data_IF_383099014245
#
_entry.id   IF_383099014245
#
_cell.length_a   1.000
_cell.length_b   1.000
_cell.length_c   1.000
_cell.angle_alpha   90.00
_cell.angle_beta   90.00
_cell.angle_gamma   90.00
#
_symmetry.space_group_name_H-M   'P 1'
#
loop_
_entity.id
_entity.type
_entity.pdbx_description
1 polymer ?
#
# COMPACT_ATOMS: atom_id res chain seq x y z
N UNK A 1 2.41 -11.30 4.65
CA UNK A 1 0.70 -11.37 4.99
C UNK A 1 0.80 -11.21 6.32
N UNK A 2 1.14 -10.55 6.88
CA UNK A 2 0.76 -10.26 8.55
C UNK A 2 0.51 -8.96 9.11
N UNK A 3 0.65 -7.78 8.25
CA UNK A 3 0.35 -6.59 8.49
C UNK A 3 -0.82 -6.17 8.70
N UNK A 4 -1.83 -7.18 7.57
CA UNK A 4 -3.34 -6.99 7.62
C UNK A 4 -3.83 -7.07 8.60
N UNK A 5 -3.16 -7.66 9.39
CA UNK A 5 -3.94 -8.23 10.65
C UNK A 5 -3.54 -7.44 11.69
N UNK A 6 -2.60 -6.99 11.79
CA UNK A 6 -2.66 -5.32 12.72
C UNK A 6 -3.50 -4.76 13.00
N UNK A 7 -4.98 -4.41 11.67
CA UNK A 7 -5.52 -3.68 12.03
C UNK A 7 -7.06 -4.55 12.23
N UNK A 8 -7.82 -3.10 12.80
CA UNK A 8 -9.07 -3.65 13.06
C UNK A 8 -10.20 -4.22 11.52
N UNK A 9 -11.16 -5.32 12.00
CA UNK A 9 -11.51 -5.50 10.71
C UNK A 9 -12.62 -4.59 9.97
N UNK A 10 -12.92 -3.50 10.69
CA UNK A 10 -13.36 -2.19 9.49
C UNK A 10 -12.46 -1.69 8.37
N UNK A 11 -11.13 -1.68 9.62
CA UNK A 11 -9.89 -1.34 8.50
C UNK A 11 -9.37 -2.24 7.32
N UNK A 12 -9.35 -3.03 8.01
CA UNK A 12 -8.49 -4.44 6.82
C UNK A 12 -9.76 -4.17 5.28
N UNK A 13 -11.10 -4.02 5.66
CA UNK A 13 -12.20 -3.70 4.88
C UNK A 13 -11.97 -2.73 3.52
N UNK A 14 -11.87 -1.66 4.95
CA UNK A 14 -11.41 -0.26 3.92
C UNK A 14 -9.89 -0.73 2.91
N UNK A 15 -9.06 -1.44 3.49
CA UNK A 15 -7.84 -1.50 2.80
C UNK A 15 -8.13 -2.64 1.41
N UNK A 16 -8.78 -3.58 1.86
CA UNK A 16 -9.26 -4.89 1.07
C UNK A 16 -9.84 -4.00 -0.28
N UNK A 17 -10.36 -2.90 -0.12
CA UNK A 17 -11.57 -2.74 -1.30
C UNK A 17 -10.80 -1.51 -1.65
N UNK A 18 -9.49 -0.64 -1.04
CA UNK A 18 -9.02 0.51 -1.95
C UNK A 18 -7.89 -0.52 -2.84
N UNK A 19 -7.52 -1.53 -2.46
CA UNK A 19 -6.78 -2.70 -3.07
C UNK A 19 -7.31 -2.83 -4.19
N UNK A 20 -8.58 -3.70 -4.37
CA UNK A 20 -9.52 -4.06 -5.55
C UNK A 20 -10.10 -2.73 -6.08
N UNK A 21 -10.37 -1.47 -5.91
CA UNK A 21 -10.61 -0.89 -6.45
C UNK A 21 -9.52 -0.09 -7.06
N UNK A 22 -8.20 0.36 -6.67
CA UNK A 22 -7.20 0.81 -7.34
C UNK A 22 -6.63 -0.17 -8.02
N UNK A 23 -6.20 -1.17 -8.03
CA UNK A 23 -5.05 -1.94 -8.70
C UNK A 23 -5.79 -3.24 -9.86
N UNK A 24 -6.70 -3.26 -9.32
CA UNK A 24 -7.46 -4.43 -10.40
C UNK A 24 -7.23 -4.41 -12.01
N UNK A 25 -7.04 -3.22 -12.69
CA UNK A 25 -6.74 -2.65 -13.99
C UNK A 25 -5.50 -1.83 -14.27
N UNK A 26 -5.29 -0.93 -13.60
CA UNK A 26 -4.10 0.26 -14.54
C UNK A 26 -3.32 0.57 -13.02
N UNK A 27 -2.65 -0.38 -12.64
CA UNK A 27 -1.66 -0.67 -10.43
C UNK A 27 -0.93 0.39 -10.98
N UNK A 28 -0.14 0.51 -12.53
CA UNK A 28 0.80 1.45 -12.78
C UNK A 28 0.66 2.76 -13.08
N UNK A 29 -0.80 3.15 -12.94
CA UNK A 29 -1.08 4.24 -13.91
C UNK A 29 -1.06 5.29 -12.45
N UNK A 30 -0.03 6.18 -12.47
CA UNK A 30 -0.10 7.10 -11.50
C UNK A 30 -1.76 8.08 -11.44
N UNK A 31 -1.95 8.35 -10.21
CA UNK A 31 -3.29 9.14 -9.96
C UNK A 31 -3.21 9.63 -8.86
N UNK A 32 -3.89 10.50 -8.15
CA UNK A 32 -3.83 10.99 -6.68
C UNK A 32 -4.20 10.12 -5.56
N UNK A 33 -3.55 8.80 -5.55
CA UNK A 33 -3.94 8.25 -4.52
C UNK A 33 -2.50 7.08 -4.71
N UNK A 34 -2.27 7.02 -6.13
CA UNK A 34 -0.94 6.01 -6.82
C UNK A 34 0.26 6.72 -6.70
N UNK A 35 0.94 6.72 -5.90
CA UNK A 35 1.96 7.21 -6.23
C UNK A 35 3.30 6.34 -6.64
N UNK A 36 4.65 6.63 -7.56
CA UNK A 36 5.53 6.23 -7.42
C UNK A 36 6.02 6.71 -6.63
N UNK A 37 7.02 5.57 -6.14
CA UNK A 37 8.11 6.35 -4.84
C UNK A 37 9.31 6.45 -5.16
N UNK A 38 10.34 6.82 -4.94
CA UNK A 38 11.72 7.00 -5.09
C UNK A 38 12.22 5.96 -4.31
N UNK A 39 13.45 5.50 -5.12
CA UNK A 39 13.80 3.96 -4.95
C UNK A 39 14.29 3.56 -3.39
N UNK A 40 13.74 2.89 -3.00
CA UNK A 40 13.68 2.59 -1.77
C UNK A 40 13.50 0.92 -1.27
N UNK A 41 13.54 -0.25 -0.10
CA UNK A 41 13.71 -1.01 -0.14
C UNK A 41 12.40 -1.74 0.29
N UNK A 42 11.15 -1.22 0.49
CA UNK A 42 9.88 -1.77 -0.02
C UNK A 42 9.17 -1.99 -0.79
N UNK A 43 9.10 -0.69 -1.49
CA UNK A 43 8.28 -1.19 -2.96
C UNK A 43 8.41 0.02 -3.75
N UNK A 44 8.34 -0.14 -5.18
CA UNK A 44 8.30 0.76 -6.18
C UNK A 44 6.96 1.99 -5.98
N UNK A 45 5.45 1.25 -6.08
CA UNK A 45 4.61 1.86 -5.97
C UNK A 45 3.90 2.16 -4.19
N UNK A 46 2.81 3.15 -4.20
CA UNK A 46 2.61 3.51 -3.00
C UNK A 46 1.00 3.92 -3.31
N UNK A 47 -0.11 3.03 -2.72
CA UNK A 47 -1.42 3.75 -2.59
C UNK A 47 -1.86 4.19 -1.37
N UNK A 48 -2.56 5.21 -1.49
CA UNK A 48 -3.20 5.95 -0.46
C UNK A 48 -4.28 6.01 -0.24
N UNK A 49 -5.32 5.39 1.14
CA UNK A 49 -6.44 5.41 1.25
C UNK A 49 -6.38 6.19 3.02
N UNK A 50 -7.11 7.81 2.78
CA UNK A 50 -7.30 7.84 3.83
C UNK A 50 -5.30 8.04 4.78
N UNK A 51 -5.94 7.77 5.90
CA UNK A 51 -3.99 7.29 6.55
C UNK A 51 -3.45 5.93 5.92
N UNK A 52 -4.21 5.33 5.59
CA UNK A 52 -3.76 3.92 5.40
C UNK A 52 -2.52 3.97 4.16
N UNK A 53 -2.11 3.33 4.19
CA UNK A 53 -0.44 3.14 2.90
C UNK A 53 -0.22 1.61 2.63
N UNK A 54 -0.54 1.34 1.50
CA UNK A 54 -0.34 -0.14 1.07
C UNK A 54 1.07 0.33 -0.45
N UNK A 55 2.03 -0.11 -0.14
CA UNK A 55 2.91 -0.64 -0.78
C UNK A 55 3.36 -1.46 -1.81
N UNK A 56 3.13 -1.53 -2.57
CA UNK A 56 3.10 -2.83 -3.43
C UNK A 56 4.37 -2.68 -4.96
N UNK A 57 4.57 -3.58 -5.10
CA UNK A 57 5.00 -3.85 -6.76
C UNK A 57 4.25 -4.35 -8.02
N UNK A 58 4.80 -4.57 -9.05
CA UNK A 58 3.56 -4.98 -10.18
C UNK A 58 4.51 -5.81 -11.43
N UNK A 59 4.34 -7.10 -11.21
CA UNK A 59 4.90 -7.89 -12.20
C UNK A 59 4.14 -7.56 -13.35
N UNK A 60 4.27 -6.84 -14.49
CA UNK A 60 3.67 -6.72 -16.09
C UNK A 60 3.55 -7.68 -16.47
N UNK A 61 4.36 -8.81 -16.84
CA UNK A 61 4.80 -9.73 -17.67
C UNK A 61 3.67 -10.90 -17.33
N UNK A 62 3.54 -11.21 -15.64
CA UNK A 62 2.11 -12.43 -15.11
C UNK A 62 1.07 -11.49 -14.69
N UNK A 63 0.86 -10.47 -15.14
CA UNK A 63 -0.02 -9.60 -14.24
C UNK A 63 -0.25 -9.84 -12.82
N UNK A 64 0.48 -9.46 -11.88
CA UNK A 64 0.49 -9.67 -10.39
C UNK A 64 0.82 -8.88 -10.04
N UNK A 65 -0.07 -8.47 -8.94
CA UNK A 65 0.40 -7.11 -8.10
C UNK A 65 0.81 -7.80 -6.75
N UNK A 66 2.34 -7.53 -6.12
CA UNK A 66 2.69 -7.98 -4.68
C UNK A 66 2.43 -6.93 -3.67
N UNK A 67 1.33 -7.25 -3.04
CA UNK A 67 1.40 -6.30 -1.66
C UNK A 67 2.31 -6.25 -0.68
N UNK A 68 3.51 -5.47 -1.09
CA UNK A 68 5.03 -5.81 -0.13
C UNK A 68 4.27 -5.53 1.19
N UNK A 69 4.22 -3.75 1.29
CA UNK A 69 3.74 -3.45 3.00
C UNK A 69 2.69 -2.63 3.07
N UNK A 70 1.95 -2.81 4.40
CA UNK A 70 0.62 -2.43 4.70
C UNK A 70 1.26 -1.37 5.94
N UNK A 71 0.65 0.29 6.01
CA UNK A 71 0.91 0.85 7.12
C UNK A 71 0.17 1.57 7.12
N UNK A 72 -0.25 2.61 8.56
CA UNK A 72 -0.62 3.43 8.61
C UNK A 72 -0.02 5.09 9.19
N UNK A 73 -0.31 5.77 8.42
CA UNK A 73 0.35 7.73 8.50
C UNK A 73 0.10 7.83 9.48
N UNK A 74 0.49 8.32 10.87
CA UNK A 74 0.19 8.90 12.39
C UNK A 74 1.17 10.82 11.99
N UNK A 75 0.46 11.48 11.72
CA UNK A 75 0.91 12.82 11.80
C UNK A 75 2.33 12.69 10.31
N UNK A 76 3.13 13.28 10.40
CA UNK A 76 4.54 13.16 9.78
C UNK A 76 5.20 11.77 9.42
N UNK A 77 5.17 10.85 9.91
CA UNK A 77 5.22 9.43 10.24
C UNK A 77 4.16 7.96 9.59
N UNK A 78 4.80 7.28 9.15
CA UNK A 78 4.43 6.51 8.40
C UNK A 78 5.06 4.99 9.68
N UNK A 79 4.04 4.13 10.01
CA UNK A 79 4.20 3.15 10.70
C UNK A 79 3.56 1.57 10.07
N UNK A 80 4.73 0.35 10.08
CA UNK A 80 4.43 -0.70 9.32
C UNK A 80 3.87 -1.47 10.19
N UNK A 81 3.39 -2.56 10.40
CA UNK A 81 3.60 -3.50 11.63
C UNK A 81 3.55 -2.69 12.92
N UNK A 82 3.50 -1.55 13.69
CA UNK A 82 3.92 -0.70 14.62
C UNK A 82 4.85 -0.39 14.68
N UNK A 83 6.26 -0.51 13.92
CA UNK A 83 7.59 0.32 13.61
C UNK A 83 7.39 1.42 12.42
N UNK A 84 7.76 2.57 13.03
CA UNK A 84 7.92 3.92 12.23
C UNK A 84 9.35 3.34 10.93
N UNK A 85 8.53 3.43 9.73
CA UNK A 85 9.45 3.02 8.33
C UNK A 85 9.79 4.66 7.95
N UNK A 86 11.45 4.64 7.66
CA UNK A 86 11.53 5.54 6.49
C UNK A 86 11.26 5.25 4.70
N UNK A 87 10.73 5.98 3.60
CA UNK A 87 10.41 5.75 3.00
C UNK A 87 10.77 6.14 1.94
#
# INVERSE_FOLDING_TARGET
MSHLQGFTAREQRIIASAITEQLSYEPTLPTRNRKQMRPNLIAVWELRRGDFRVYYDVDEEESIVDICAIGIKEGNQVRIGGEIVEL
#
